data_IF_791561650235
#
_entry.id   IF_791561650235
#
_cell.length_a   1.000
_cell.length_b   1.000
_cell.length_c   1.000
_cell.angle_alpha   90.00
_cell.angle_beta   90.00
_cell.angle_gamma   90.00
#
_symmetry.space_group_name_H-M   'P 1'
#
loop_
_entity.id
_entity.type
_entity.pdbx_description
1 polymer ?
#
# COMPACT_ATOMS: atom_id res chain seq x y z
N UNK A 1 -3.00 -11.55 15.66
CA UNK A 1 -3.13 -12.31 14.00
C UNK A 1 -2.06 -11.47 13.29
N UNK A 2 -1.17 -12.20 12.46
CA UNK A 2 -0.22 -11.62 11.59
C UNK A 2 -0.59 -12.03 10.41
N UNK A 3 -1.00 -10.29 9.78
CA UNK A 3 -1.01 -10.34 8.58
C UNK A 3 0.19 -9.55 7.89
N UNK A 4 0.74 -10.52 6.50
CA UNK A 4 2.19 -9.89 5.66
C UNK A 4 1.83 -10.07 4.29
N UNK A 5 1.42 -9.51 3.36
CA UNK A 5 1.86 -10.26 1.59
C UNK A 5 3.23 -9.95 1.48
N UNK A 6 4.67 -9.74 2.20
CA UNK A 6 5.89 -9.92 1.80
C UNK A 6 6.08 -11.34 1.07
N UNK A 7 5.14 -12.28 1.25
CA UNK A 7 5.22 -13.34 0.37
C UNK A 7 5.46 -13.01 -1.58
N UNK A 8 4.57 -12.20 -1.93
CA UNK A 8 3.95 -11.27 -3.27
C UNK A 8 5.84 -10.57 -3.66
N UNK A 9 6.12 -10.47 -3.14
CA UNK A 9 7.30 -9.67 -3.01
C UNK A 9 8.12 -10.11 -4.73
N UNK A 10 8.35 -10.74 -4.71
CA UNK A 10 8.58 -12.03 -6.58
C UNK A 10 8.15 -11.74 -7.54
N UNK A 11 6.56 -11.24 -7.02
CA UNK A 11 5.69 -11.88 -8.21
C UNK A 11 5.40 -9.63 -8.25
N UNK A 12 5.80 -9.01 -7.64
CA UNK A 12 5.97 -7.28 -7.54
C UNK A 12 6.68 -6.90 -8.12
N UNK A 13 7.91 -7.09 -8.04
CA UNK A 13 9.25 -7.46 -9.13
C UNK A 13 8.89 -7.88 -10.43
N UNK A 14 8.60 -9.16 -10.95
CA UNK A 14 8.12 -9.51 -11.81
C UNK A 14 7.48 -8.67 -12.82
N UNK A 15 6.00 -8.39 -12.19
CA UNK A 15 5.77 -6.95 -12.85
C UNK A 15 6.55 -5.76 -13.22
N UNK A 16 7.55 -4.73 -12.57
CA UNK A 16 7.80 -3.85 -12.42
C UNK A 16 9.21 -4.59 -13.29
N UNK A 17 9.84 -5.32 -13.62
CA UNK A 17 10.64 -6.36 -14.55
C UNK A 17 9.69 -5.92 -15.89
N UNK A 18 8.94 -6.44 -16.17
CA UNK A 18 8.11 -6.80 -17.17
C UNK A 18 7.78 -5.10 -17.62
N UNK A 19 7.52 -4.54 -16.85
CA UNK A 19 7.13 -2.56 -17.33
C UNK A 19 8.45 -2.33 -17.82
N UNK A 20 9.53 -2.23 -17.29
CA UNK A 20 10.70 -1.37 -17.36
C UNK A 20 10.97 -2.13 -18.60
N UNK A 21 10.67 -3.70 -18.91
CA UNK A 21 11.64 -4.03 -20.28
C UNK A 21 10.34 -3.97 -21.04
N UNK A 22 9.14 -3.34 -21.16
CA UNK A 22 8.46 -2.91 -22.37
C UNK A 22 8.59 -1.28 -22.69
N UNK A 23 9.09 -0.53 -21.80
CA UNK A 23 9.35 0.63 -21.42
C UNK A 23 11.02 0.74 -22.33
N UNK A 24 11.53 -0.14 -22.34
CA UNK A 24 12.95 0.04 -23.55
C UNK A 24 12.90 -0.65 -24.33
N UNK A 25 11.75 -0.89 -24.99
CA UNK A 25 11.37 -2.22 -25.84
C UNK A 25 10.86 -0.78 -26.45
N UNK A 26 9.65 -0.31 -25.91
CA UNK A 26 9.47 0.94 -26.54
C UNK A 26 9.47 1.65 -26.89
N UNK A 27 10.95 2.09 -26.24
CA UNK A 27 12.03 3.23 -26.76
C UNK A 27 12.67 2.84 -27.95
N UNK A 28 13.00 2.11 -27.99
CA UNK A 28 13.75 1.40 -29.25
C UNK A 28 13.34 1.51 -30.37
N UNK A 29 12.08 0.49 -30.00
CA UNK A 29 10.93 0.75 -31.05
C UNK A 29 10.58 1.66 -32.09
N UNK A 30 10.04 2.66 -30.90
CA UNK A 30 9.80 4.01 -31.03
C UNK A 30 11.04 4.76 -32.32
N UNK A 31 12.06 4.69 -31.53
CA UNK A 31 13.14 5.34 -31.95
C UNK A 31 13.45 4.53 -33.73
N UNK A 32 13.80 3.33 -33.68
CA UNK A 32 13.61 2.68 -34.84
C UNK A 32 12.26 2.63 -35.71
N UNK A 33 11.45 3.34 -35.34
CA UNK A 33 10.06 3.84 -36.40
C UNK A 33 10.88 4.71 -36.59
N UNK A 34 10.98 5.70 -36.31
CA UNK A 34 11.32 8.00 -36.78
C UNK A 34 12.29 7.47 -37.54
N UNK A 35 13.64 6.87 -37.19
CA UNK A 35 14.78 6.72 -38.31
C UNK A 35 14.27 5.90 -39.43
N UNK A 36 14.12 4.80 -39.61
CA UNK A 36 14.31 3.48 -40.34
C UNK A 36 12.99 3.35 -41.06
N UNK A 37 11.77 3.31 -40.30
CA UNK A 37 10.66 2.31 -40.82
C UNK A 37 9.68 3.65 -41.41
N UNK A 38 9.25 4.25 -40.81
CA UNK A 38 8.15 5.21 -40.78
C UNK A 38 6.70 4.78 -41.39
N UNK A 39 6.35 3.60 -41.06
CA UNK A 39 4.91 2.84 -41.42
C UNK A 39 4.02 3.61 -40.50
N UNK A 40 4.24 3.63 -39.06
CA UNK A 40 2.91 3.65 -37.87
C UNK A 40 2.73 5.37 -38.07
N UNK A 41 3.20 6.36 -38.77
CA UNK A 41 2.48 7.49 -38.47
C UNK A 41 2.71 8.19 -37.07
N UNK A 42 1.48 8.58 -36.38
CA UNK A 42 0.92 8.96 -35.71
C UNK A 42 0.82 7.73 -34.24
N UNK A 43 0.57 6.45 -34.69
CA UNK A 43 0.45 5.28 -33.50
C UNK A 43 1.66 5.13 -33.52
N UNK A 44 2.45 5.49 -33.39
CA UNK A 44 3.97 5.49 -33.19
C UNK A 44 4.40 5.41 -31.32
N UNK A 45 3.69 6.60 -31.00
CA UNK A 45 3.49 7.41 -29.60
C UNK A 45 3.30 6.56 -28.81
N UNK A 46 2.19 5.45 -29.08
CA UNK A 46 1.69 4.79 -28.19
C UNK A 46 2.62 3.91 -27.49
N UNK A 47 3.80 3.13 -28.51
CA UNK A 47 5.27 2.40 -28.05
C UNK A 47 5.61 3.07 -26.69
N UNK A 48 5.41 4.12 -26.01
CA UNK A 48 5.75 5.24 -25.24
C UNK A 48 4.95 5.20 -24.29
N UNK A 49 3.50 5.73 -24.51
CA UNK A 49 2.32 5.96 -23.81
C UNK A 49 2.00 4.71 -23.21
N UNK A 50 1.64 3.41 -23.67
CA UNK A 50 1.17 2.65 -22.91
C UNK A 50 2.28 1.97 -21.74
N UNK A 51 3.70 2.02 -22.14
CA UNK A 51 4.71 1.38 -21.03
C UNK A 51 4.87 2.61 -19.77
N UNK A 52 4.43 3.66 -20.13
CA UNK A 52 4.69 5.11 -18.90
C UNK A 52 3.40 5.25 -18.25
N UNK A 53 1.98 4.61 -18.99
CA UNK A 53 0.70 4.29 -18.39
C UNK A 53 0.48 3.38 -17.35
N UNK A 54 1.51 2.39 -17.36
CA UNK A 54 1.55 1.17 -16.98
C UNK A 54 2.31 1.59 -15.24
N UNK A 55 3.50 1.90 -15.63
CA UNK A 55 4.60 2.30 -14.52
C UNK A 55 3.97 3.76 -14.10
N UNK A 56 3.44 4.63 -14.58
CA UNK A 56 2.34 5.49 -13.62
C UNK A 56 1.43 4.68 -13.05
N UNK A 57 0.42 3.96 -13.21
CA UNK A 57 -0.12 3.30 -12.73
C UNK A 57 0.32 2.82 -11.57
N UNK A 58 1.50 1.33 -11.70
CA UNK A 58 2.06 1.18 -10.53
C UNK A 58 2.97 2.07 -9.38
N UNK A 59 3.36 2.93 -9.97
CA UNK A 59 3.79 3.73 -8.73
C UNK A 59 2.61 4.48 -7.90
N UNK A 60 1.26 4.65 -8.98
CA UNK A 60 0.07 5.28 -8.16
C UNK A 60 -0.31 4.69 -7.36
N UNK A 61 -0.25 3.39 -7.76
CA UNK A 61 -0.68 2.46 -6.43
C UNK A 61 -0.32 2.40 -5.24
N UNK A 62 0.85 3.27 -4.88
CA UNK A 62 1.69 3.19 -3.78
C UNK A 62 1.69 2.08 -3.36
N UNK A 63 2.51 1.98 -1.61
CA UNK A 63 3.78 0.57 -1.33
C UNK A 63 2.73 -0.44 -1.58
N UNK A 64 3.51 -1.20 -1.72
CA UNK A 64 3.07 -2.62 -2.48
C UNK A 64 3.79 -3.52 -1.16
N UNK A 65 4.27 -3.30 -0.50
CA UNK A 65 4.44 -4.39 1.12
C UNK A 65 3.71 -3.67 2.17
N UNK A 66 2.87 -4.48 2.97
CA UNK A 66 2.35 -4.19 3.96
C UNK A 66 2.30 -5.50 4.90
N UNK A 67 2.49 -5.10 5.79
CA UNK A 67 2.75 -5.95 7.11
C UNK A 67 2.14 -5.39 8.21
N UNK A 68 1.07 -6.17 9.38
CA UNK A 68 0.68 -6.15 10.33
C UNK A 68 0.58 -7.05 11.60
N UNK A 69 1.26 -6.77 12.60
CA UNK A 69 1.06 -8.26 13.88
C UNK A 69 0.28 -8.00 14.89
N UNK A 70 -0.50 -7.75 15.27
CA UNK A 70 -1.18 -7.97 16.13
C UNK A 70 -1.03 -9.00 17.37
N UNK A 71 -0.30 -9.99 17.53
CA UNK A 71 -0.70 -11.49 18.44
C UNK A 71 -0.06 -10.46 20.12
N UNK A 72 0.89 -9.56 19.86
CA UNK A 72 1.47 -8.98 21.00
C UNK A 72 0.76 -7.88 21.90
N UNK A 73 0.90 -7.32 22.45
CA UNK A 73 0.27 -5.88 23.31
C UNK A 73 0.63 -5.30 22.51
N UNK A 74 1.18 -4.92 21.89
CA UNK A 74 1.61 -3.43 21.02
C UNK A 74 0.58 -4.19 19.56
N UNK A 75 0.50 -3.33 18.23
CA UNK A 75 0.27 -3.52 17.45
C UNK A 75 1.35 -3.01 16.49
N UNK A 76 1.87 -3.39 15.36
CA UNK A 76 2.82 -3.15 14.63
C UNK A 76 2.36 -3.29 13.10
N UNK A 77 2.97 -2.23 12.50
CA UNK A 77 2.47 -1.86 10.96
C UNK A 77 3.45 -1.73 10.10
N UNK A 78 3.83 -1.97 9.26
CA UNK A 78 4.95 -2.11 7.96
C UNK A 78 4.39 -1.61 6.76
N UNK A 79 5.00 -0.41 6.22
CA UNK A 79 4.48 -0.42 4.84
C UNK A 79 5.66 0.56 4.24
N UNK A 80 6.07 -0.58 3.26
CA UNK A 80 7.67 0.17 2.45
C UNK A 80 7.29 -0.31 0.75
N UNK A 81 8.15 0.31 0.20
CA UNK A 81 7.99 -0.23 -1.29
C UNK A 81 8.96 -1.13 -1.50
N UNK A 82 9.51 -2.05 -2.84
CA UNK A 82 9.81 -2.57 -3.27
C UNK A 82 11.65 -2.43 -3.55
N UNK A 83 11.30 -0.96 -4.23
CA UNK A 83 12.00 -0.14 -3.92
C UNK A 83 12.34 1.26 -2.87
N UNK A 84 13.22 0.12 -2.35
CA UNK A 84 13.80 1.38 -0.69
C UNK A 84 14.28 3.11 -0.91
N UNK A 85 14.95 2.99 -2.40
CA UNK A 85 15.52 4.36 -2.89
C UNK A 85 14.81 5.35 -2.82
N UNK A 86 13.47 5.12 -3.18
CA UNK A 86 12.88 6.51 -3.24
C UNK A 86 11.53 7.09 -2.63
N UNK A 87 11.50 6.21 -1.40
CA UNK A 87 10.47 6.18 -0.67
C UNK A 87 10.61 5.60 1.34
N UNK A 88 10.24 6.85 2.41
CA UNK A 88 10.68 6.35 3.19
C UNK A 88 9.92 5.17 3.62
N UNK A 89 10.53 4.32 4.45
CA UNK A 89 9.80 3.13 4.63
C UNK A 89 9.01 3.32 5.93
N UNK A 90 7.68 2.99 6.02
CA UNK A 90 7.00 3.28 7.27
C UNK A 90 6.55 2.09 8.27
N UNK A 91 7.20 2.28 9.80
CA UNK A 91 7.16 1.40 10.51
C UNK A 91 6.49 1.78 11.72
N UNK A 92 5.46 1.18 12.09
CA UNK A 92 5.10 2.10 13.53
C UNK A 92 4.51 1.11 14.23
N UNK A 93 4.86 1.18 15.88
CA UNK A 93 4.84 0.18 16.93
C UNK A 93 4.17 0.91 18.03
N UNK A 94 2.78 0.55 18.53
CA UNK A 94 2.20 1.15 19.40
C UNK A 94 1.12 0.34 20.47
N UNK A 95 0.87 0.66 21.61
CA UNK A 95 -0.12 -0.60 22.34
C UNK A 95 -1.13 -0.16 21.71
N UNK A 96 -1.83 -1.94 22.28
CA UNK A 96 -3.40 -1.74 21.56
C UNK A 96 -4.07 -1.25 21.71
N UNK A 97 -4.17 -0.09 23.13
CA UNK A 97 -5.02 0.34 23.78
C UNK A 97 -5.14 2.34 23.33
N UNK A 98 -4.17 2.16 22.85
CA UNK A 98 -3.98 3.47 21.68
C UNK A 98 -4.87 3.36 20.50
N UNK A 99 -5.25 2.23 19.80
CA UNK A 99 -6.32 2.36 18.86
C UNK A 99 -7.63 3.02 18.84
N UNK A 100 -8.40 3.73 18.67
CA UNK A 100 -8.93 4.52 18.52
C UNK A 100 -10.66 4.14 17.56
N UNK A 101 -9.84 4.17 16.26
CA UNK A 101 -10.73 4.14 14.80
C UNK A 101 -10.14 4.19 13.49
N UNK A 102 -10.68 3.40 12.61
CA UNK A 102 -9.94 3.20 11.66
C UNK A 102 -10.74 3.39 10.72
N UNK A 103 -10.28 3.78 9.24
CA UNK A 103 -11.19 4.36 7.65
C UNK A 103 -10.22 3.75 7.32
N UNK A 104 -10.89 2.60 5.99
CA UNK A 104 -10.43 2.18 4.73
C UNK A 104 -10.84 3.26 3.67
N UNK A 105 -9.90 3.86 2.90
CA UNK A 105 -10.70 4.78 1.74
C UNK A 105 -10.14 4.24 0.80
N UNK A 106 -11.41 3.31 -0.34
CA UNK A 106 -10.67 3.00 -1.99
C UNK A 106 -11.20 4.05 -2.89
N UNK A 107 -9.57 4.70 -3.44
CA UNK A 107 -9.69 5.30 -4.38
C UNK A 107 -9.94 4.08 -5.89
N UNK A 108 -10.22 4.83 -7.18
CA UNK A 108 -9.87 3.22 -7.57
C UNK A 108 -8.62 2.71 -8.29
N UNK A 109 -7.34 3.43 -8.22
CA UNK A 109 -6.36 3.07 -8.36
C UNK A 109 -5.71 2.85 -6.24
N UNK A 110 -6.08 3.33 -5.71
CA UNK A 110 -5.36 3.84 -4.68
C UNK A 110 -5.77 3.35 -3.32
N UNK A 111 -6.14 2.31 -2.56
CA UNK A 111 -6.31 1.87 -1.14
C UNK A 111 -6.10 2.52 0.03
N UNK A 112 -6.19 3.48 1.25
CA UNK A 112 -5.73 3.92 2.12
C UNK A 112 -6.13 3.39 3.24
N UNK A 113 -5.40 2.97 4.30
CA UNK A 113 -5.89 2.70 5.67
C UNK A 113 -5.64 4.17 6.30
N UNK A 114 -6.58 4.61 7.41
CA UNK A 114 -6.36 5.95 7.93
C UNK A 114 -6.41 5.29 9.59
N UNK A 115 -5.16 5.45 10.50
CA UNK A 115 -5.14 4.85 11.79
C UNK A 115 -5.46 5.80 12.73
N UNK A 116 -6.74 6.47 13.94
CA UNK A 116 -6.17 7.11 14.69
C UNK A 116 -5.98 6.49 15.49
N UNK A 117 -4.86 7.14 16.20
CA UNK A 117 -4.42 6.49 17.56
C UNK A 117 -4.43 7.64 18.32
N UNK A 118 -4.90 7.68 19.78
CA UNK A 118 -4.03 8.47 21.25
C UNK A 118 -2.84 8.75 21.23
N UNK A 119 -2.13 10.11 21.53
CA UNK A 119 -1.17 10.27 21.53
C UNK A 119 -1.36 11.25 23.02
N UNK A 120 -0.04 11.36 23.69
CA UNK A 120 0.39 11.46 25.46
C UNK A 120 -0.24 12.78 25.68
N UNK A 121 -0.41 13.59 24.75
CA UNK A 121 -0.96 15.13 25.19
C UNK A 121 -2.27 15.48 24.61
N UNK A 122 -3.41 14.15 24.98
CA UNK A 122 -4.44 14.18 24.45
C UNK A 122 -5.05 14.51 23.04
N UNK A 123 -3.90 14.59 22.04
CA UNK A 123 -4.31 14.70 20.93
C UNK A 123 -4.57 13.56 19.95
N UNK A 124 -4.98 13.45 19.32
CA UNK A 124 -4.92 12.39 18.31
C UNK A 124 -4.04 12.24 16.69
N UNK A 125 -3.55 11.10 16.61
CA UNK A 125 -2.27 11.14 15.49
C UNK A 125 -3.73 10.52 14.28
N UNK A 126 -2.94 10.89 13.11
CA UNK A 126 -3.74 10.14 11.81
C UNK A 126 -2.46 9.29 11.30
N UNK A 127 -2.57 8.23 11.85
CA UNK A 127 -1.05 7.26 11.05
C UNK A 127 -2.24 6.51 9.53
N UNK A 128 -0.79 6.67 8.32
CA UNK A 128 -1.44 6.49 6.90
C UNK A 128 -0.81 4.92 6.03
N UNK A 129 -1.42 4.28 5.92
CA UNK A 129 -0.92 3.13 5.05
C UNK A 129 -1.92 2.73 3.73
N UNK A 130 -0.94 2.90 2.32
CA UNK A 130 -1.16 2.37 1.44
C UNK A 130 -1.19 0.80 1.70
N UNK A 131 -2.48 0.04 1.27
CA UNK A 131 -3.25 -1.21 1.30
C UNK A 131 -3.60 -1.73 -0.20
N UNK A 132 -3.31 -1.10 -1.19
CA UNK A 132 -4.04 -1.26 -2.51
C UNK A 132 -3.51 -2.46 -2.88
N UNK A 133 -2.47 -3.21 -2.33
CA UNK A 133 -1.92 -5.00 -2.66
C UNK A 133 -2.33 -5.75 -1.83
N UNK A 134 -3.75 -5.62 -0.75
CA UNK A 134 -4.02 -6.20 -0.72
C UNK A 134 -5.55 -6.80 -1.11
N UNK A 135 -5.42 -8.28 -1.09
CA UNK A 135 -6.21 -9.11 -1.43
C UNK A 135 -7.67 -8.68 -0.80
N UNK A 136 -9.17 -9.11 -1.19
CA UNK A 136 -10.15 -8.75 -0.20
C UNK A 136 -10.12 -9.67 0.81
N UNK A 137 -9.24 -10.59 0.76
CA UNK A 137 -9.24 -11.70 2.48
C UNK A 137 -8.61 -10.90 3.34
N UNK A 138 -7.12 -10.69 3.01
CA UNK A 138 -6.32 -10.02 3.49
C UNK A 138 -6.90 -8.47 4.21
N UNK A 139 -7.72 -7.98 3.71
CA UNK A 139 -8.27 -6.56 3.64
C UNK A 139 -9.64 -6.56 4.83
N UNK A 140 -10.38 -8.11 4.55
CA UNK A 140 -11.22 -8.35 5.30
C UNK A 140 -10.48 -8.52 6.78
N UNK A 141 -9.81 -9.89 7.08
CA UNK A 141 -9.22 -9.95 7.83
C UNK A 141 -8.70 -8.65 8.93
N UNK A 142 -7.90 -7.85 7.98
CA UNK A 142 -7.78 -6.86 8.60
C UNK A 142 -8.35 -5.89 9.71
N UNK A 143 -9.32 -5.68 8.60
CA UNK A 143 -10.66 -5.03 9.22
C UNK A 143 -11.37 -5.77 10.00
N UNK A 144 -11.15 -7.04 10.51
CA UNK A 144 -12.00 -7.80 11.48
C UNK A 144 -11.11 -8.08 12.68
N UNK A 145 -9.66 -7.77 12.64
CA UNK A 145 -8.91 -7.76 13.85
C UNK A 145 -8.81 -6.32 14.45
N UNK A 146 -8.75 -5.34 13.50
CA UNK A 146 -9.39 -3.60 14.02
C UNK A 146 -9.95 -3.86 14.88
N UNK A 147 -11.46 -4.41 14.18
CA UNK A 147 -12.87 -4.38 14.92
C UNK A 147 -12.48 -4.97 16.46
N UNK A 148 -11.88 -5.97 16.25
CA UNK A 148 -12.02 -6.50 17.48
C UNK A 148 -11.10 -5.73 18.63
N UNK A 149 -10.20 -5.35 18.26
CA UNK A 149 -9.18 -4.20 18.90
C UNK A 149 -9.67 -3.16 19.56
N UNK A 150 -10.47 -2.48 18.54
CA UNK A 150 -11.24 -1.29 19.09
C UNK A 150 -12.53 -1.78 20.27
N UNK A 151 -13.16 -2.67 19.66
CA UNK A 151 -14.92 -3.38 20.02
C UNK A 151 -13.68 -3.74 22.43
N UNK A 152 -12.83 -4.29 21.87
CA UNK A 152 -11.97 -4.76 23.40
C UNK A 152 -11.89 -3.06 23.93
N UNK A 153 -11.46 -1.92 23.61
CA UNK A 153 -10.95 -1.47 23.96
C UNK A 153 -12.01 -0.06 24.92
N UNK A 154 -13.35 -0.30 23.50
CA UNK A 154 -14.54 0.57 24.39
C UNK A 154 -15.01 0.01 25.44
N UNK A 155 -14.92 -1.63 25.51
CA UNK A 155 -15.41 -2.39 26.40
C UNK A 155 -14.71 -2.19 27.71
N UNK A 156 -13.19 -1.88 27.49
CA UNK A 156 -12.57 -1.41 29.04
C UNK A 156 -13.13 0.11 29.42
N UNK A 157 -12.84 0.93 28.44
CA UNK A 157 -12.95 1.99 29.05
C UNK A 157 -14.39 2.16 29.70
N UNK A 158 -15.66 1.34 29.19
CA UNK A 158 -17.07 1.28 29.56
C UNK A 158 -16.74 0.77 31.43
N UNK A 159 -16.27 0.02 31.43
CA UNK A 159 -15.78 -1.24 32.77
C UNK A 159 -14.56 0.01 33.88
N UNK A 160 -14.17 1.03 33.55
CA UNK A 160 -13.71 1.73 34.48
C UNK A 160 -14.00 2.99 34.59
N UNK A 161 -14.87 3.08 33.89
CA UNK A 161 -15.79 4.20 34.33
C UNK A 161 -17.36 4.41 34.80
N UNK A 162 -17.73 2.33 35.63
CA UNK A 162 -18.47 1.89 36.15
C UNK A 162 -17.85 1.82 37.67
N UNK A 163 -16.21 1.79 38.12
CA UNK A 163 -15.71 1.68 38.83
C UNK A 163 -15.07 2.76 39.81
#
# INVERSE_FOLDING_TARGET
>A
MRLSNKSKVPLYNFYLTVINLLLFAGIIAFLLEILRFNILGNEQYLLLIVPVLLLAIFILRGKQIFEYDSDGEAINFKNRNIFPLFYKNVSDEFPKYKVIKYEVKDLIVLKRLYLTISSKKKNFIILKYDISYLTKKELNDLKFSLNKVIKNNREKEKLQLTQ
#
